data_IF_216048798423
#
_entry.id   IF_216048798423
#
_cell.length_a   1.000
_cell.length_b   1.000
_cell.length_c   1.000
_cell.angle_alpha   90.00
_cell.angle_beta   90.00
_cell.angle_gamma   90.00
#
_symmetry.space_group_name_H-M   'P 1'
#
loop_
_entity.id
_entity.type
_entity.pdbx_description
1 polymer ?
#
# COMPACT_ATOMS: atom_id res chain seq x y z
N UNK A 1 -19.93 -7.06 -15.33
CA UNK A 1 -18.45 -7.22 -15.30
C UNK A 1 -17.60 -7.99 -13.66
N UNK A 2 -17.41 -8.81 -14.15
CA UNK A 2 -17.27 -10.15 -13.09
C UNK A 2 -16.08 -9.75 -12.07
N UNK A 3 -15.96 -9.73 -10.97
CA UNK A 3 -15.33 -9.62 -9.62
C UNK A 3 -13.45 -10.01 -10.57
N UNK A 4 -13.45 -10.88 -11.30
CA UNK A 4 -12.01 -11.38 -11.80
C UNK A 4 -11.83 -10.20 -12.97
N UNK A 5 -12.38 -9.46 -13.17
CA UNK A 5 -11.76 -8.60 -14.19
C UNK A 5 -11.37 -7.46 -14.18
N UNK A 6 -11.60 -7.11 -13.12
CA UNK A 6 -11.31 -5.84 -12.07
C UNK A 6 -9.98 -6.19 -11.67
N UNK A 7 -9.94 -6.83 -10.78
CA UNK A 7 -8.16 -8.04 -10.61
C UNK A 7 -7.34 -8.08 -11.82
N UNK A 8 -7.37 -8.35 -12.86
CA UNK A 8 -6.77 -8.35 -13.46
C UNK A 8 -6.03 -7.42 -14.41
N UNK A 9 -7.10 -5.86 -14.28
CA UNK A 9 -6.77 -4.85 -14.76
C UNK A 9 -6.14 -3.99 -13.82
N UNK A 10 -5.96 -4.04 -12.51
CA UNK A 10 -5.03 -3.47 -11.10
C UNK A 10 -3.97 -4.13 -11.20
N UNK A 11 -3.95 -5.29 -11.53
CA UNK A 11 -2.97 -6.47 -11.64
C UNK A 11 -1.87 -5.71 -12.61
N UNK A 12 -2.64 -6.11 -13.95
CA UNK A 12 -1.45 -5.21 -14.98
C UNK A 12 -1.05 -4.16 -15.11
N UNK A 13 -1.84 -2.93 -14.53
CA UNK A 13 -1.04 -2.24 -14.26
C UNK A 13 -0.02 -2.04 -13.60
N UNK A 14 -0.32 -2.50 -12.25
CA UNK A 14 0.51 -2.35 -10.97
C UNK A 14 1.57 -2.87 -10.83
N UNK A 15 1.27 -4.37 -11.45
CA UNK A 15 2.56 -5.50 -11.32
C UNK A 15 3.05 -5.72 -12.31
N UNK A 16 4.08 -5.41 -12.49
CA UNK A 16 4.79 -6.41 -13.71
C UNK A 16 5.35 -8.07 -13.52
N UNK A 17 4.67 -8.66 -14.72
CA UNK A 17 5.16 -10.15 -14.59
C UNK A 17 5.92 -10.37 -15.05
N UNK A 18 6.88 -11.04 -13.77
CA UNK A 18 7.77 -11.63 -14.26
C UNK A 18 8.40 -13.07 -15.41
N UNK A 19 9.02 -13.10 -16.05
CA UNK A 19 8.99 -13.70 -17.14
C UNK A 19 10.41 -14.81 -16.72
N UNK A 20 10.41 -16.29 -17.03
CA UNK A 20 11.66 -17.22 -16.51
C UNK A 20 11.99 -16.95 -17.93
N UNK A 21 12.98 -16.91 -18.54
CA UNK A 21 13.94 -17.09 -19.83
C UNK A 21 15.37 -17.39 -19.26
N UNK A 22 16.08 -18.49 -20.48
CA UNK A 22 17.02 -19.17 -20.13
C UNK A 22 18.09 -17.99 -19.70
N UNK A 23 18.01 -16.37 -20.24
CA UNK A 23 19.28 -15.44 -19.79
C UNK A 23 19.18 -15.30 -18.28
N UNK A 24 18.03 -15.05 -17.88
CA UNK A 24 17.45 -14.60 -16.41
C UNK A 24 18.12 -15.98 -15.77
N UNK A 25 17.94 -17.22 -15.90
CA UNK A 25 18.17 -18.18 -14.91
C UNK A 25 20.20 -18.17 -15.22
N UNK A 26 20.41 -17.97 -16.32
CA UNK A 26 21.93 -17.32 -16.35
C UNK A 26 22.43 -16.58 -15.55
N UNK A 27 22.07 -15.74 -15.57
CA UNK A 27 22.32 -14.25 -14.73
C UNK A 27 22.69 -14.73 -13.40
N UNK A 28 21.33 -15.62 -12.67
CA UNK A 28 21.10 -16.08 -11.25
C UNK A 28 22.27 -17.04 -10.98
N UNK A 29 22.90 -17.91 -12.18
CA UNK A 29 23.75 -18.49 -11.88
C UNK A 29 25.13 -17.92 -11.41
N UNK A 30 25.69 -16.66 -11.91
CA UNK A 30 26.70 -16.17 -11.43
C UNK A 30 26.15 -15.12 -10.50
N UNK A 31 25.08 -14.99 -10.29
CA UNK A 31 24.70 -13.84 -8.99
C UNK A 31 23.46 -14.52 -8.16
N UNK A 32 23.99 -15.45 -7.35
CA UNK A 32 22.55 -16.68 -6.66
C UNK A 32 22.52 -15.74 -5.26
N UNK A 33 23.15 -14.52 -4.74
CA UNK A 33 22.80 -13.77 -3.70
C UNK A 33 21.41 -12.53 -3.85
N UNK A 34 21.68 -12.19 -5.33
CA UNK A 34 20.75 -11.30 -5.91
C UNK A 34 19.14 -11.80 -5.83
N UNK A 35 19.34 -13.24 -6.23
CA UNK A 35 18.23 -13.91 -6.07
C UNK A 35 17.24 -13.65 -4.63
N UNK A 36 17.92 -13.44 -3.67
CA UNK A 36 17.57 -14.19 -2.63
C UNK A 36 16.95 -12.71 -1.90
N UNK A 37 17.56 -11.26 -2.51
CA UNK A 37 17.33 -10.01 -2.31
C UNK A 37 15.95 -9.97 -2.79
N UNK A 38 15.18 -10.83 -3.82
CA UNK A 38 13.77 -10.31 -4.52
C UNK A 38 12.76 -10.63 -3.35
N UNK A 39 13.15 -11.11 -2.62
CA UNK A 39 12.02 -12.03 -1.32
C UNK A 39 11.89 -11.30 -0.22
N UNK A 40 13.11 -9.53 -0.26
CA UNK A 40 13.67 -8.90 0.92
C UNK A 40 12.05 -8.11 1.17
N UNK A 41 11.68 -8.28 2.56
CA UNK A 41 10.31 -8.00 2.54
C UNK A 41 10.16 -6.67 3.89
N UNK A 42 9.64 -5.70 3.08
CA UNK A 42 9.32 -4.48 4.24
C UNK A 42 8.40 -4.76 5.08
N UNK A 43 8.12 -5.19 6.12
CA UNK A 43 7.56 -4.87 7.62
C UNK A 43 6.62 -3.43 7.55
N UNK A 44 5.18 -3.44 6.99
CA UNK A 44 4.30 -1.92 7.43
C UNK A 44 3.42 -2.43 8.70
N UNK A 45 3.50 -1.59 9.95
CA UNK A 45 2.88 -1.90 11.04
C UNK A 45 0.93 -1.44 10.53
N UNK A 46 0.16 -2.34 10.26
CA UNK A 46 -1.50 -2.50 9.89
C UNK A 46 -1.98 -1.79 11.09
N UNK A 47 -1.30 -2.06 12.52
CA UNK A 47 -1.78 -1.55 13.65
C UNK A 47 -1.74 0.44 13.79
N UNK A 48 -0.73 0.60 13.15
CA UNK A 48 -0.32 2.37 13.70
C UNK A 48 -1.25 2.97 12.36
N UNK A 49 -1.41 2.06 11.14
CA UNK A 49 -2.68 2.55 10.09
C UNK A 49 -3.97 2.75 10.35
N UNK A 50 -4.51 1.64 11.11
CA UNK A 50 -5.95 1.35 11.30
C UNK A 50 -5.74 3.20 12.38
N UNK A 51 -4.94 2.94 13.50
CA UNK A 51 -5.14 4.47 14.43
C UNK A 51 -4.80 5.55 13.49
N UNK A 52 -3.95 5.47 12.45
CA UNK A 52 -4.18 6.81 11.88
C UNK A 52 -5.23 7.32 10.86
N UNK A 53 -6.09 6.13 10.19
CA UNK A 53 -6.97 6.17 9.71
C UNK A 53 -8.44 6.62 10.48
N UNK A 54 -8.89 6.09 11.83
CA UNK A 54 -9.38 6.08 12.73
C UNK A 54 -9.48 7.36 13.01
N UNK A 55 -8.21 8.06 13.70
CA UNK A 55 -8.11 9.48 14.42
C UNK A 55 -8.13 9.91 13.02
N UNK A 56 -7.94 10.41 11.98
CA UNK A 56 -7.77 11.29 10.85
C UNK A 56 -9.45 11.07 10.78
N UNK A 57 -10.41 9.90 10.71
CA UNK A 57 -11.81 10.22 10.38
C UNK A 57 -12.31 10.87 11.77
N UNK A 58 -12.38 10.50 12.60
CA UNK A 58 -12.82 10.93 14.23
C UNK A 58 -12.10 12.33 14.29
N UNK A 59 -11.19 12.84 13.41
CA UNK A 59 -11.10 14.80 13.80
C UNK A 59 -11.62 15.70 12.41
N UNK A 60 -11.49 14.62 11.40
CA UNK A 60 -12.56 15.43 10.36
C UNK A 60 -14.26 15.67 10.50
N UNK A 61 -14.44 14.20 11.01
CA UNK A 61 -16.36 14.64 11.42
C UNK A 61 -15.87 15.17 12.52
N UNK A 62 -15.46 15.09 13.55
CA UNK A 62 -15.47 16.01 14.79
C UNK A 62 -15.52 17.31 14.82
N UNK A 63 -14.70 18.23 13.88
CA UNK A 63 -14.73 19.61 13.32
C UNK A 63 -15.48 19.65 12.59
N UNK A 64 -16.34 19.10 11.61
CA UNK A 64 -17.32 19.46 11.06
C UNK A 64 -18.76 19.38 11.57
N UNK A 65 -18.90 18.35 12.67
CA UNK A 65 -19.96 18.20 13.54
C UNK A 65 -19.86 19.40 14.31
N UNK A 66 -18.89 19.74 14.96
CA UNK A 66 -18.35 21.06 15.96
C UNK A 66 -18.48 22.30 14.78
N UNK A 67 -18.76 22.56 13.73
CA UNK A 67 -18.93 23.66 13.04
C UNK A 67 -20.59 23.82 12.95
N UNK A 68 -20.91 22.46 12.93
CA UNK A 68 -22.39 22.91 12.53
C UNK A 68 -23.26 22.71 13.59
N UNK A 69 -22.61 22.77 15.25
CA UNK A 69 -23.52 22.80 16.61
C UNK A 69 -23.03 24.47 16.83
N UNK A 70 -21.86 24.62 16.69
CA UNK A 70 -21.88 26.16 17.12
C UNK A 70 -21.09 26.97 16.38
N UNK A 71 -21.66 26.99 15.19
CA UNK A 71 -21.89 28.08 14.53
C UNK A 71 -22.06 29.57 14.60
N UNK A 72 -23.10 29.73 15.83
CA UNK A 72 -23.50 30.69 16.30
C UNK A 72 -22.97 31.39 17.48
N UNK A 73 -21.98 30.38 17.88
CA UNK A 73 -21.43 30.26 19.57
C UNK A 73 -19.84 31.14 19.15
N UNK A 74 -19.51 30.30 18.43
CA UNK A 74 -17.76 30.71 18.12
C UNK A 74 -17.04 31.62 16.94
N UNK A 75 -16.56 32.62 17.45
CA UNK A 75 -15.87 33.82 16.16
C UNK A 75 -15.52 33.12 15.20
N UNK A 76 -16.10 33.95 14.40
CA UNK A 76 -15.21 33.66 12.67
C UNK A 76 -13.86 33.10 12.75
N UNK A 77 -12.94 33.14 13.12
CA UNK A 77 -11.40 32.50 12.86
C UNK A 77 -11.52 31.49 13.67
N UNK A 78 -12.40 30.76 14.71
CA UNK A 78 -12.43 29.21 15.07
C UNK A 78 -13.25 28.04 14.28
N UNK A 79 -14.41 29.35 13.96
CA UNK A 79 -15.22 28.22 12.72
C UNK A 79 -14.31 27.72 11.28
N UNK A 80 -14.01 29.30 10.68
CA UNK A 80 -13.33 29.46 9.63
C UNK A 80 -11.72 28.79 9.53
N UNK A 81 -11.26 28.90 10.40
CA UNK A 81 -9.85 28.97 10.39
C UNK A 81 -9.34 27.17 11.31
N UNK A 82 -9.91 27.25 12.38
CA UNK A 82 -9.10 25.93 13.45
C UNK A 82 -10.20 24.80 12.72
N UNK A 83 -11.54 24.99 12.43
CA UNK A 83 -12.17 23.97 12.15
C UNK A 83 -12.03 23.17 10.86
N UNK A 84 -11.61 24.16 10.32
CA UNK A 84 -11.42 23.57 8.61
C UNK A 84 -10.29 23.38 8.65
N UNK A 85 -8.89 23.94 8.64
CA UNK A 85 -7.44 23.31 9.05
C UNK A 85 -7.44 22.01 9.68
N UNK A 86 -8.35 21.94 10.86
CA UNK A 86 -8.05 20.40 11.49
C UNK A 86 -9.22 19.17 10.57
N UNK A 87 -10.03 19.74 9.54
CA UNK A 87 -10.94 19.08 8.78
C UNK A 87 -10.13 18.31 7.93
N UNK A 88 -9.04 19.07 6.71
CA UNK A 88 -8.40 19.04 5.97
C UNK A 88 -7.37 17.75 6.72
N UNK A 89 -6.63 18.72 7.61
CA UNK A 89 -5.23 17.81 8.00
C UNK A 89 -5.77 16.31 8.74
N UNK A 90 -7.29 15.95 9.45
CA UNK A 90 -7.95 14.96 8.96
C UNK A 90 -7.97 14.05 7.77
N UNK A 91 -8.42 14.64 6.50
CA UNK A 91 -8.73 14.21 5.84
C UNK A 91 -7.63 13.56 4.84
N UNK A 92 -6.16 14.92 5.00
CA UNK A 92 -4.78 14.34 4.58
C UNK A 92 -4.57 12.81 5.61
N UNK A 93 -4.61 13.15 6.81
CA UNK A 93 -4.30 12.14 7.48
C UNK A 93 -5.08 10.16 7.17
N UNK A 94 -6.14 10.45 7.30
CA UNK A 94 -6.89 9.29 6.65
C UNK A 94 -6.15 9.04 5.53
N UNK A 95 -6.32 9.82 4.72
CA UNK A 95 -5.99 9.34 2.94
C UNK A 95 -4.69 9.14 3.26
N UNK A 96 -3.59 9.79 3.70
CA UNK A 96 -2.25 9.05 3.47
C UNK A 96 -2.43 7.37 4.29
N UNK A 97 -3.15 7.06 5.68
CA UNK A 97 -3.36 6.08 6.02
C UNK A 97 -3.93 5.11 4.85
N UNK A 98 -4.98 5.07 4.25
CA UNK A 98 -5.66 4.28 2.88
C UNK A 98 -4.92 3.72 1.93
N UNK A 99 -3.40 4.99 1.17
CA UNK A 99 -2.51 4.74 0.29
C UNK A 99 -2.05 3.71 1.32
N UNK A 100 -1.06 4.22 2.01
CA UNK A 100 -0.47 3.26 2.68
C UNK A 100 -1.13 1.80 2.90
N UNK A 101 -1.93 1.52 3.27
CA UNK A 101 -2.38 0.39 2.89
C UNK A 101 -2.84 -0.51 2.11
N UNK A 102 -3.01 0.36 0.76
CA UNK A 102 -2.97 -0.59 -0.94
C UNK A 102 -1.52 -0.61 -0.92
N UNK A 103 -0.93 -0.14 -0.27
CA UNK A 103 0.82 -0.34 -1.00
C UNK A 103 0.88 -1.70 -0.51
N UNK A 104 0.61 -1.88 1.03
CA UNK A 104 0.97 -2.94 1.84
C UNK A 104 0.07 -4.38 1.27
N UNK A 105 -1.18 -4.01 0.55
CA UNK A 105 -1.42 -4.95 -0.16
C UNK A 105 -0.68 -5.72 -1.07
N UNK A 106 -0.57 -4.64 -2.08
CA UNK A 106 0.93 -4.73 -3.18
C UNK A 106 1.70 -5.03 -3.14
N UNK A 107 2.30 -4.32 -1.83
CA UNK A 107 3.71 -5.60 -1.67
C UNK A 107 3.92 -6.98 -1.39
N UNK A 108 2.11 -6.90 -0.28
CA UNK A 108 1.85 -8.46 0.04
C UNK A 108 2.14 -9.62 -1.51
N UNK A 109 1.05 -8.72 -2.32
CA UNK A 109 0.77 -9.73 -3.79
C UNK A 109 2.23 -10.02 -4.39
N UNK A 110 3.06 -8.83 -4.81
CA UNK A 110 4.24 -8.95 -5.23
C UNK A 110 5.57 -9.72 -4.42
N UNK A 111 5.25 -9.76 -3.15
CA UNK A 111 6.00 -10.67 -2.50
C UNK A 111 6.11 -12.28 -2.62
N UNK A 112 4.37 -12.61 -3.00
CA UNK A 112 3.86 -13.94 -3.26
C UNK A 112 4.71 -14.29 -4.86
N UNK A 113 4.62 -13.30 -5.72
CA UNK A 113 4.88 -13.59 -6.76
C UNK A 113 6.67 -13.93 -6.79
N UNK A 114 7.31 -12.94 -6.45
CA UNK A 114 8.47 -12.87 -6.15
C UNK A 114 8.89 -14.58 -5.04
N UNK A 115 8.30 -14.90 -4.24
CA UNK A 115 8.96 -16.76 -3.82
C UNK A 115 8.57 -17.38 -4.67
N UNK A 116 7.52 -17.30 -5.11
CA UNK A 116 7.15 -17.92 -6.94
C UNK A 116 8.06 -18.29 -7.76
N UNK A 117 8.93 -16.91 -7.89
CA UNK A 117 9.66 -16.65 -9.39
C UNK A 117 10.83 -17.16 -8.89
N UNK A 118 11.67 -17.32 -7.64
CA UNK A 118 12.56 -17.56 -6.74
C UNK A 118 12.69 -18.95 -6.84
N UNK A 119 11.79 -19.91 -6.54
CA UNK A 119 11.63 -20.70 -6.42
C UNK A 119 11.62 -21.86 -7.63
N UNK A 120 11.09 -21.22 -8.66
CA UNK A 120 10.54 -21.59 -10.08
C UNK A 120 12.61 -21.69 -10.70
N UNK A 121 13.47 -20.20 -10.38
CA UNK A 121 14.22 -20.24 -10.55
C UNK A 121 15.49 -21.48 -9.87
N UNK A 122 15.35 -21.25 -9.00
CA UNK A 122 15.81 -22.47 -8.17
C UNK A 122 15.92 -23.98 -8.77
N UNK A 123 14.99 -24.37 -8.72
CA UNK A 123 14.16 -25.35 -9.36
C UNK A 123 14.98 -25.48 -10.96
N UNK A 124 15.34 -24.70 -11.67
CA UNK A 124 15.43 -24.66 -12.96
C UNK A 124 17.47 -25.17 -12.82
N UNK A 125 17.82 -24.30 -12.20
CA UNK A 125 19.32 -24.33 -11.85
C UNK A 125 19.64 -25.42 -11.06
N UNK A 126 18.90 -26.04 -10.56
CA UNK A 126 19.23 -27.72 -9.98
C UNK A 126 18.85 -28.66 -10.90
N UNK A 127 17.93 -28.52 -12.33
CA UNK A 127 18.00 -29.40 -13.08
C UNK A 127 18.63 -29.20 -14.15
N UNK A 128 19.47 -28.02 -14.36
CA UNK A 128 20.97 -27.51 -15.20
C UNK A 128 22.00 -28.31 -14.41
N UNK A 129 22.13 -28.82 -13.28
CA UNK A 129 23.62 -30.05 -12.69
C UNK A 129 23.75 -31.16 -13.23
#
# INVERSE_FOLDING_TARGET
>A
MTNKDKNNLIDGFLLEKLEITDEVVDYYRENPDELDLIIDKEQMHTKLLAFLFGLGLAITIGSRVLAYFFEDIWGKFMNDVVLDVSSELGIAVFGGAVTAYLLEVLQAKQYRENVAYRNAIKARLEQSK
#
